data_IF_293079175833
#
_entry.id   IF_293079175833
#
_cell.length_a   1.000
_cell.length_b   1.000
_cell.length_c   1.000
_cell.angle_alpha   90.00
_cell.angle_beta   90.00
_cell.angle_gamma   90.00
#
_symmetry.space_group_name_H-M   'P 1'
#
loop_
_entity.id
_entity.type
_entity.pdbx_description
1 polymer ?
#
# COMPACT_ATOMS: atom_id res chain seq x y z
N UNK A 1 -5.40 -17.53 -15.30
CA UNK A 1 -5.78 -17.86 -14.02
C UNK A 1 -4.93 -17.88 -13.15
N UNK A 2 -4.87 -17.51 -11.96
CA UNK A 2 -3.44 -18.06 -11.01
C UNK A 2 -3.27 -19.20 -10.58
N UNK A 3 -2.42 -20.30 -10.87
CA UNK A 3 -2.11 -21.13 -10.50
C UNK A 3 -1.55 -21.47 -8.99
N UNK A 4 -2.88 -22.49 -8.25
CA UNK A 4 -2.78 -22.63 -6.76
C UNK A 4 -1.79 -23.61 -6.87
N UNK A 5 -1.22 -23.36 -5.56
CA UNK A 5 -0.39 -24.39 -5.01
C UNK A 5 -0.96 -24.90 -3.33
N UNK A 6 -1.22 -26.30 -3.34
CA UNK A 6 -1.84 -26.56 -2.11
C UNK A 6 -0.38 -26.98 -1.34
N UNK A 7 -0.33 -26.49 0.28
CA UNK A 7 0.67 -26.88 1.09
C UNK A 7 -0.37 -27.59 2.49
N UNK A 8 0.49 -28.30 2.92
CA UNK A 8 0.21 -28.93 3.96
C UNK A 8 0.65 -28.72 5.28
N UNK A 9 0.07 -28.38 6.38
CA UNK A 9 0.77 -27.24 7.30
C UNK A 9 -0.05 -28.16 8.82
N UNK A 10 1.53 -28.10 9.41
CA UNK A 10 0.68 -29.01 11.12
C UNK A 10 0.86 -27.62 11.70
N UNK A 11 -0.37 -27.99 12.79
CA UNK A 11 -0.51 -27.04 13.71
C UNK A 11 -1.15 -27.93 15.12
N UNK A 12 -0.59 -27.36 16.41
CA UNK A 12 -1.02 -27.24 17.29
C UNK A 12 -2.87 -28.00 17.45
N UNK A 13 -2.94 -29.13 18.01
CA UNK A 13 -4.69 -29.08 17.99
C UNK A 13 -5.51 -28.57 18.72
N UNK A 14 -4.98 -27.51 19.84
CA UNK A 14 -6.00 -26.48 20.37
C UNK A 14 -6.07 -25.36 19.31
N UNK A 15 -4.83 -25.00 18.73
CA UNK A 15 -5.28 -23.91 17.80
C UNK A 15 -5.74 -23.84 16.60
N UNK A 16 -5.71 -25.33 16.00
CA UNK A 16 -6.68 -25.27 15.20
C UNK A 16 -7.94 -25.81 15.74
N UNK A 17 -8.32 -26.03 16.54
CA UNK A 17 -9.91 -26.23 17.32
C UNK A 17 -10.63 -24.84 17.47
N UNK A 18 -9.62 -23.24 17.87
CA UNK A 18 -9.60 -22.23 18.23
C UNK A 18 -9.91 -21.68 16.98
N UNK A 19 -9.14 -21.66 16.06
CA UNK A 19 -9.30 -21.07 14.35
C UNK A 19 -10.49 -21.84 14.16
N UNK A 20 -11.19 -23.35 13.99
CA UNK A 20 -12.11 -23.73 13.65
C UNK A 20 -13.45 -22.72 14.29
N UNK A 21 -13.34 -22.27 15.68
CA UNK A 21 -15.00 -22.08 15.62
C UNK A 21 -14.45 -20.19 15.28
N UNK A 22 -13.60 -19.84 15.32
CA UNK A 22 -13.31 -18.26 14.85
C UNK A 22 -13.81 -17.96 13.00
N UNK A 23 -13.62 -19.48 12.36
CA UNK A 23 -13.78 -19.53 11.14
C UNK A 23 -15.29 -19.34 10.82
N UNK A 24 -16.04 -20.30 11.71
CA UNK A 24 -17.54 -20.51 11.69
C UNK A 24 -17.99 -19.25 12.48
N UNK A 25 -17.46 -18.88 13.12
CA UNK A 25 -18.11 -17.42 13.99
C UNK A 25 -18.22 -16.40 12.75
N UNK A 26 -17.36 -16.70 11.41
CA UNK A 26 -16.97 -15.51 10.28
C UNK A 26 -18.07 -15.64 9.32
N UNK A 27 -18.16 -16.89 9.24
CA UNK A 27 -18.58 -17.63 8.06
C UNK A 27 -17.66 -17.68 7.03
N UNK A 28 -16.32 -18.56 7.11
CA UNK A 28 -15.21 -18.28 6.65
C UNK A 28 -14.67 -19.73 6.64
N UNK A 29 -12.73 -20.11 6.15
CA UNK A 29 -12.44 -21.59 6.71
C UNK A 29 -11.50 -21.07 7.00
N UNK A 30 -11.20 -21.91 7.93
CA UNK A 30 -9.63 -21.72 8.31
C UNK A 30 -8.06 -21.68 7.10
N UNK A 31 -8.59 -22.36 6.02
CA UNK A 31 -7.90 -22.04 4.53
C UNK A 31 -7.79 -20.68 4.78
N UNK A 32 -9.11 -19.93 4.03
CA UNK A 32 -9.37 -18.69 4.22
C UNK A 32 -8.40 -17.39 4.68
N UNK A 33 -8.36 -17.80 5.85
CA UNK A 33 -8.17 -16.82 6.96
C UNK A 33 -6.22 -16.89 6.79
N UNK A 34 -5.94 -18.59 6.78
CA UNK A 34 -4.30 -18.38 6.70
C UNK A 34 -4.11 -18.24 5.12
N UNK A 35 -4.44 -17.68 3.82
CA UNK A 35 -4.79 -17.29 2.92
C UNK A 35 -4.24 -15.80 3.27
N UNK A 36 -5.41 -15.14 3.45
CA UNK A 36 -5.64 -13.73 3.79
C UNK A 36 -4.29 -13.67 4.63
N UNK A 37 -3.83 -14.15 5.34
CA UNK A 37 -2.57 -13.66 6.23
C UNK A 37 -1.35 -13.72 5.73
N UNK A 38 -1.24 -14.72 4.93
CA UNK A 38 0.03 -15.12 4.00
C UNK A 38 -0.12 -14.09 3.12
N UNK A 39 -1.13 -13.20 2.20
CA UNK A 39 -1.01 -12.58 0.79
C UNK A 39 -0.85 -10.97 2.20
N UNK A 40 -1.16 -11.12 3.20
CA UNK A 40 -0.88 -9.52 3.71
C UNK A 40 0.32 -10.06 4.73
N UNK A 41 0.88 -10.66 4.79
CA UNK A 41 2.45 -10.85 4.95
C UNK A 41 3.37 -10.66 3.76
N UNK A 42 3.30 -11.22 2.67
CA UNK A 42 4.25 -10.88 1.49
C UNK A 42 4.02 -9.48 1.04
N UNK A 43 2.47 -9.33 1.10
CA UNK A 43 2.16 -7.56 0.60
C UNK A 43 2.85 -6.52 1.86
N UNK A 44 3.19 -7.20 3.00
CA UNK A 44 3.96 -5.90 3.64
C UNK A 44 5.31 -6.29 3.50
N UNK A 45 6.01 -7.18 3.22
CA UNK A 45 7.48 -7.40 3.06
C UNK A 45 7.93 -6.86 1.73
N UNK A 46 6.79 -6.80 0.84
CA UNK A 46 6.81 -6.17 -0.75
C UNK A 46 6.76 -4.72 -0.69
N UNK A 47 5.82 -4.51 0.46
CA UNK A 47 5.37 -2.88 0.23
C UNK A 47 6.29 -2.35 0.06
N UNK A 48 7.96 -2.53 1.01
CA UNK A 48 9.07 -1.38 0.97
C UNK A 48 9.53 -1.28 -0.64
N UNK A 49 9.64 -2.70 -1.21
CA UNK A 49 10.67 -2.84 -2.28
C UNK A 49 10.03 -2.52 -3.38
N UNK A 50 8.19 -2.68 -2.91
CA UNK A 50 7.61 -1.79 -4.28
C UNK A 50 7.75 -0.63 -4.51
N UNK A 51 7.38 -0.07 -3.51
CA UNK A 51 7.64 1.70 -2.89
C UNK A 51 9.06 2.26 -3.24
N UNK A 52 10.33 1.48 -3.07
CA UNK A 52 11.24 1.66 -3.61
C UNK A 52 11.69 1.71 -5.40
N UNK A 53 10.76 0.52 -5.79
CA UNK A 53 10.89 0.27 -7.01
C UNK A 53 10.28 1.35 -7.76
N UNK A 54 9.00 1.75 -7.58
CA UNK A 54 8.67 2.85 -8.02
C UNK A 54 8.91 4.17 -7.66
N UNK A 55 9.52 4.31 -6.74
CA UNK A 55 10.66 5.61 -6.66
C UNK A 55 11.59 5.97 -7.58
N UNK A 56 12.14 4.96 -7.62
CA UNK A 56 13.49 4.69 -8.30
C UNK A 56 12.97 4.41 -10.01
N UNK A 57 11.74 4.24 -10.75
CA UNK A 57 11.43 4.15 -11.54
C UNK A 57 10.90 5.71 -11.94
N UNK A 58 10.33 6.10 -11.36
CA UNK A 58 10.02 7.85 -11.18
C UNK A 58 11.81 8.48 -11.23
N UNK A 59 12.52 8.11 -11.00
CA UNK A 59 13.79 9.24 -10.59
C UNK A 59 14.60 8.64 -11.66
N UNK A 60 14.53 7.61 -12.88
CA UNK A 60 15.36 6.93 -14.09
C UNK A 60 14.26 7.31 -15.13
N UNK A 61 13.74 7.91 -15.08
CA UNK A 61 12.85 8.80 -16.34
C UNK A 61 13.96 9.68 -16.79
N UNK A 62 14.12 9.85 -18.21
CA UNK A 62 15.29 10.35 -18.69
C UNK A 62 14.97 11.98 -18.44
N UNK A 63 13.82 12.60 -18.48
CA UNK A 63 13.21 13.64 -18.71
C UNK A 63 12.73 14.00 -17.04
N UNK A 64 12.92 13.17 -16.11
CA UNK A 64 12.57 13.62 -14.72
C UNK A 64 11.25 13.86 -14.48
N UNK A 65 11.30 14.51 -13.33
CA UNK A 65 9.84 15.72 -13.45
C UNK A 65 9.78 16.63 -13.78
N UNK A 66 8.87 17.08 -15.08
CA UNK A 66 9.17 18.74 -15.78
C UNK A 66 7.86 19.23 -14.52
N UNK A 67 9.00 19.86 -13.55
CA UNK A 67 8.54 20.76 -12.69
C UNK A 67 7.96 21.99 -13.15
N UNK A 68 8.68 22.49 -14.47
CA UNK A 68 8.29 24.13 -14.93
C UNK A 68 9.08 25.07 -14.66
N UNK A 69 9.91 24.08 -13.94
CA UNK A 69 11.29 25.10 -12.83
C UNK A 69 12.24 25.19 -13.82
N UNK A 70 12.91 24.56 -14.70
CA UNK A 70 13.72 24.41 -15.35
C UNK A 70 15.62 24.30 -14.45
N UNK A 71 15.01 23.70 -13.36
CA UNK A 71 16.50 23.31 -12.27
C UNK A 71 16.25 24.90 -11.50
N UNK A 72 15.37 25.42 -11.41
CA UNK A 72 15.53 26.88 -10.78
C UNK A 72 13.87 26.83 -9.77
N UNK A 73 13.77 26.88 -8.46
CA UNK A 73 12.47 27.41 -7.82
C UNK A 73 12.37 28.93 -7.58
N UNK A 74 11.85 29.47 -8.51
CA UNK A 74 11.55 30.48 -8.59
C UNK A 74 10.69 31.55 -7.22
N UNK A 75 9.99 30.54 -6.21
CA UNK A 75 9.28 30.62 -5.20
C UNK A 75 9.99 30.31 -4.04
N UNK A 76 10.00 31.58 -3.03
CA UNK A 76 10.26 31.47 -1.72
C UNK A 76 8.99 30.09 -0.42
N UNK A 77 9.45 29.77 0.31
CA UNK A 77 8.65 29.16 1.41
C UNK A 77 7.43 29.97 1.87
N UNK A 78 7.84 31.25 2.04
CA UNK A 78 6.30 32.41 2.13
C UNK A 78 5.36 32.61 0.61
N UNK A 79 5.94 32.36 -0.31
CA UNK A 79 5.09 32.89 -1.43
C UNK A 79 4.53 31.72 -1.79
N UNK A 80 4.31 30.04 -1.31
CA UNK A 80 3.76 28.82 -1.36
C UNK A 80 2.87 28.69 -0.05
N UNK A 81 2.75 29.36 0.93
CA UNK A 81 1.96 29.64 2.25
C UNK A 81 0.88 30.48 1.72
N UNK A 82 0.87 31.70 0.86
CA UNK A 82 0.00 32.85 0.25
C UNK A 82 -0.62 32.19 -1.00
N UNK A 83 -0.40 30.66 -1.71
CA UNK A 83 -0.94 30.00 -2.94
C UNK A 83 -2.02 29.43 -2.32
N UNK A 84 -2.08 28.92 -1.16
CA UNK A 84 -3.16 27.41 -0.10
C UNK A 84 -4.31 28.17 0.10
N UNK A 85 -4.31 29.44 0.41
CA UNK A 85 -4.94 30.87 1.20
C UNK A 85 -5.61 31.44 -0.06
N UNK A 86 -6.69 30.62 -0.75
CA UNK A 86 -7.47 31.57 -1.70
C UNK A 86 -8.22 32.70 -0.85
N UNK A 87 -8.23 34.26 -1.69
CA UNK A 87 -8.59 35.20 -1.13
C UNK A 87 -9.91 34.61 -2.25
N UNK A 88 -11.13 34.59 -2.07
CA UNK A 88 -12.38 35.09 -3.12
C UNK A 88 -13.30 33.98 -3.16
N UNK A 89 -13.55 32.50 -1.90
CA UNK A 89 -14.96 32.44 -2.28
C UNK A 89 -15.70 32.87 -1.28
N UNK A 90 -16.61 34.00 -1.81
CA UNK A 90 -17.72 34.52 -1.67
C UNK A 90 -18.06 35.26 -2.50
N UNK A 91 -19.54 34.95 -3.27
CA UNK A 91 -20.18 35.91 -3.67
C UNK A 91 -20.08 36.82 -4.85
N UNK A 92 -20.50 36.50 -5.98
CA UNK A 92 -21.58 36.24 -6.88
C UNK A 92 -22.26 35.25 -8.05
#
# INVERSE_FOLDING_TARGET
MAERQNVTVSFARETLRRAKIIAASQDTSVSSILRSLLEDYVRQHDSYERARDSYFGILKDKDGFNLGSRGQATWKRGDLHERGQRPGASVR
#
